data_IF_767234888130
#
_entry.id   IF_767234888130
#
_cell.length_a   1.000
_cell.length_b   1.000
_cell.length_c   1.000
_cell.angle_alpha   90.00
_cell.angle_beta   90.00
_cell.angle_gamma   90.00
#
_symmetry.space_group_name_H-M   'P 1'
#
loop_
_entity.id
_entity.type
_entity.pdbx_description
1 polymer ?
#
# COMPACT_ATOMS: atom_id res chain seq x y z
N UNK A 1 -10.50 -11.40 13.66
CA UNK A 1 -8.72 -11.08 13.26
C UNK A 1 -8.46 -12.12 13.15
N UNK A 2 -7.34 -12.17 11.87
CA UNK A 2 -6.61 -13.46 11.90
C UNK A 2 -5.03 -13.16 11.98
N UNK A 3 -4.00 -14.06 12.10
CA UNK A 3 -2.19 -13.52 11.99
C UNK A 3 -2.04 -14.60 11.56
N UNK A 4 -1.16 -13.92 10.63
CA UNK A 4 -0.06 -14.97 9.97
C UNK A 4 0.95 -14.34 9.40
N UNK A 5 2.35 -15.13 9.29
CA UNK A 5 3.45 -14.59 9.86
C UNK A 5 4.14 -16.27 9.05
N UNK A 6 5.26 -15.44 8.44
CA UNK A 6 6.58 -15.80 7.61
C UNK A 6 8.11 -15.54 7.69
N UNK A 7 8.69 -16.03 8.37
CA UNK A 7 9.97 -15.62 8.18
C UNK A 7 9.76 -14.30 9.03
N UNK A 8 10.33 -12.79 8.47
CA UNK A 8 10.13 -11.60 9.35
C UNK A 8 8.71 -10.56 8.31
N UNK A 9 7.65 -11.26 7.84
CA UNK A 9 6.92 -10.70 6.94
C UNK A 9 5.53 -11.10 8.33
N UNK A 10 4.27 -10.50 8.80
CA UNK A 10 3.40 -10.03 9.01
C UNK A 10 2.02 -9.97 8.31
N UNK A 11 1.17 -10.45 8.47
CA UNK A 11 0.15 -9.97 7.94
C UNK A 11 -1.08 -10.61 9.04
N UNK A 12 -2.16 -9.35 9.18
CA UNK A 12 -3.66 -9.56 9.53
C UNK A 12 -4.61 -9.11 8.71
N UNK A 13 -5.73 -10.02 8.38
CA UNK A 13 -6.48 -10.41 7.65
C UNK A 13 -8.21 -9.92 8.63
N UNK A 14 -8.84 -9.13 8.05
CA UNK A 14 -10.17 -8.72 8.90
C UNK A 14 -11.20 -8.78 7.96
N UNK A 15 -12.36 -9.55 8.09
CA UNK A 15 -13.40 -9.80 7.48
C UNK A 15 -14.75 -9.27 8.02
N UNK A 16 -15.20 -8.57 7.55
CA UNK A 16 -17.01 -8.36 7.88
C UNK A 16 -18.13 -8.87 7.22
N UNK A 17 -18.77 -9.86 7.72
CA UNK A 17 -19.89 -10.74 7.59
C UNK A 17 -21.04 -10.24 7.64
N UNK A 18 -21.21 -8.85 7.68
CA UNK A 18 -22.62 -8.19 7.92
C UNK A 18 -22.72 -7.07 6.73
N UNK A 19 -23.70 -6.68 6.94
CA UNK A 19 -23.83 -5.38 5.56
C UNK A 19 -23.51 -4.55 6.25
N UNK A 20 -23.08 -3.63 7.49
CA UNK A 20 -22.71 -2.32 8.17
C UNK A 20 -21.03 -1.71 7.05
N UNK A 21 -21.23 -0.81 7.29
CA UNK A 21 -19.92 -0.07 6.52
C UNK A 21 -19.47 0.30 8.44
N UNK A 22 -18.19 -0.18 8.59
CA UNK A 22 -17.47 1.08 9.58
C UNK A 22 -16.75 1.50 9.15
N UNK A 23 -16.49 3.09 9.49
CA UNK A 23 -15.49 3.92 9.09
C UNK A 23 -14.44 4.05 10.12
N UNK A 24 -14.85 3.72 11.53
CA UNK A 24 -13.50 3.30 12.52
C UNK A 24 -14.02 2.25 13.26
N UNK A 25 -12.98 1.43 12.95
CA UNK A 25 -12.79 -0.16 13.44
C UNK A 25 -11.78 -0.70 13.89
N UNK A 26 -11.48 -0.59 15.41
CA UNK A 26 -10.37 -0.82 15.95
C UNK A 26 -10.16 -2.06 16.33
N UNK A 27 -9.01 -2.41 15.62
CA UNK A 27 -8.43 -3.83 16.03
C UNK A 27 -7.06 -4.30 16.76
N UNK A 28 -6.63 -5.26 16.98
CA UNK A 28 -5.47 -4.91 17.81
C UNK A 28 -4.70 -5.91 17.64
N UNK A 29 -3.09 -5.36 17.06
CA UNK A 29 -2.17 -5.78 16.15
C UNK A 29 -0.88 -6.25 16.92
N UNK A 30 -0.14 -6.82 16.72
CA UNK A 30 1.74 -7.69 17.40
C UNK A 30 2.38 -6.49 17.67
N UNK A 31 2.61 -5.45 16.82
CA UNK A 31 3.38 -4.72 16.22
C UNK A 31 3.15 -3.26 16.09
N UNK A 32 4.06 -2.56 16.98
CA UNK A 32 3.93 -1.11 16.96
C UNK A 32 4.99 -0.57 14.96
N UNK A 33 4.19 0.53 14.22
CA UNK A 33 4.96 1.25 13.50
C UNK A 33 3.37 1.09 12.34
N UNK A 34 3.43 1.24 11.23
CA UNK A 34 3.03 1.37 9.85
C UNK A 34 2.32 -0.17 9.68
N UNK A 35 1.24 -0.21 9.18
CA UNK A 35 0.53 -1.43 8.71
C UNK A 35 -0.51 -0.63 7.52
N UNK A 36 0.22 -1.39 6.34
CA UNK A 36 -0.15 -1.28 4.98
C UNK A 36 -1.42 -2.01 4.56
N UNK A 37 -2.39 -1.40 3.74
CA UNK A 37 -3.48 -2.40 3.40
C UNK A 37 -2.67 -2.85 2.08
N UNK A 38 -2.98 -4.38 1.76
CA UNK A 38 -2.18 -5.02 0.38
C UNK A 38 -3.32 -5.15 -0.47
N UNK A 39 -4.37 -5.75 -0.03
CA UNK A 39 -5.94 -6.13 -0.46
C UNK A 39 -7.44 -5.86 0.76
N UNK A 40 -7.98 -5.15 -0.69
CA UNK A 40 -9.30 -5.04 0.24
C UNK A 40 -10.49 -5.63 -1.04
N UNK A 41 -11.19 -6.28 -0.69
CA UNK A 41 -12.45 -7.07 -1.66
C UNK A 41 -12.96 -5.89 -2.32
N UNK A 42 -13.18 -4.90 -1.53
CA UNK A 42 -14.18 -3.32 -2.03
C UNK A 42 -13.73 -2.50 -3.55
N UNK A 43 -12.29 -3.08 -3.11
CA UNK A 43 -11.60 -1.98 -4.19
C UNK A 43 -12.52 -1.90 -5.79
N UNK A 44 -12.63 -0.66 -6.36
CA UNK A 44 -13.48 -0.45 -7.31
C UNK A 44 -13.33 -1.44 -8.09
N UNK A 45 -12.41 -1.81 -8.74
CA UNK A 45 -11.40 -2.62 -9.56
C UNK A 45 -12.33 -4.01 -9.49
N UNK A 46 -12.70 -4.12 -8.36
CA UNK A 46 -13.49 -5.79 -7.73
C UNK A 46 -14.75 -5.46 -8.09
N UNK A 47 -15.66 -4.31 -8.32
CA UNK A 47 -16.85 -4.29 -8.49
C UNK A 47 -17.24 -3.46 -6.89
N UNK A 48 -16.56 -3.22 -6.25
CA UNK A 48 -17.11 -3.02 -4.79
C UNK A 48 -16.73 -1.01 -4.66
N UNK A 49 -17.78 -0.49 -3.95
CA UNK A 49 -17.90 1.01 -3.47
C UNK A 49 -16.54 1.91 -3.48
N UNK A 50 -15.21 1.00 -3.11
CA UNK A 50 -13.87 1.59 -2.99
C UNK A 50 -13.70 2.16 -1.76
N UNK A 51 -14.01 1.32 -1.00
CA UNK A 51 -13.95 1.82 0.88
C UNK A 51 -12.59 1.36 1.48
N UNK A 52 -11.45 2.43 0.98
CA UNK A 52 -9.94 1.63 1.04
C UNK A 52 -9.83 2.96 2.46
N UNK A 53 -8.54 2.01 3.40
CA UNK A 53 -7.95 3.01 4.35
C UNK A 53 -6.75 4.41 3.53
N UNK A 54 -6.40 3.75 2.84
CA UNK A 54 -5.29 4.61 2.25
C UNK A 54 -4.05 4.63 2.30
N UNK A 55 -3.29 5.31 2.78
CA UNK A 55 -2.15 5.70 3.49
C UNK A 55 -2.12 4.45 4.81
N UNK A 56 -0.91 3.92 4.94
CA UNK A 56 -0.45 2.93 5.68
C UNK A 56 -0.98 3.34 7.27
N UNK A 57 -1.57 2.36 7.91
CA UNK A 57 -2.01 2.99 9.35
C UNK A 57 -1.17 2.89 10.14
N UNK A 58 -1.23 3.69 11.29
CA UNK A 58 -0.30 4.17 12.46
C UNK A 58 -0.80 3.25 13.13
N UNK A 59 -0.33 2.18 14.03
CA UNK A 59 -0.26 1.35 15.35
C UNK A 59 0.09 2.36 16.35
N UNK A 60 -1.20 2.21 17.23
CA UNK A 60 -1.07 3.08 18.55
C UNK A 60 -1.04 2.15 20.11
N UNK A 61 0.05 2.72 21.16
CA UNK A 61 0.25 2.05 21.92
C UNK A 61 -1.02 2.13 23.37
N UNK A 62 -1.52 1.23 22.89
CA UNK A 62 -2.80 1.04 23.65
C UNK A 62 -4.08 -0.38 23.47
N UNK A 63 -3.55 -1.31 23.71
CA UNK A 63 -3.54 -3.05 24.09
C UNK A 63 -5.29 -2.78 23.61
N UNK A 64 -5.42 -4.03 22.50
CA UNK A 64 -6.70 -4.86 22.26
C UNK A 64 -6.73 -6.03 21.83
N UNK A 65 -7.78 -6.68 22.36
CA UNK A 65 -7.89 -7.88 21.50
C UNK A 65 -6.76 -8.53 21.70
N UNK A 66 -6.69 -8.67 23.51
CA UNK A 66 -5.21 -9.33 23.64
C UNK A 66 -3.52 -9.14 23.29
N UNK A 67 -3.85 -8.00 22.05
CA UNK A 67 -2.61 -7.36 21.25
C UNK A 67 -1.63 -6.22 22.69
N UNK A 68 -0.50 -6.16 22.48
CA UNK A 68 -0.17 -4.30 22.75
C UNK A 68 -0.35 -3.07 21.97
N UNK A 69 -0.40 -3.39 20.51
CA UNK A 69 -0.81 -2.39 19.49
C UNK A 69 -2.71 -2.31 19.26
N UNK A 70 -3.06 -1.25 18.92
CA UNK A 70 -3.84 -0.99 17.95
C UNK A 70 -3.83 -0.23 16.88
N UNK A 71 -4.42 -0.50 15.96
CA UNK A 71 -5.18 0.67 14.73
C UNK A 71 -6.55 0.86 14.09
N UNK A 72 -7.31 1.67 14.03
CA UNK A 72 -8.30 1.80 13.11
C UNK A 72 -8.42 2.01 12.23
N UNK A 73 -9.28 0.92 11.31
CA UNK A 73 -9.35 1.36 10.17
C UNK A 73 -10.44 1.12 9.48
N UNK A 74 -11.19 1.29 8.17
CA UNK A 74 -11.99 1.53 7.30
C UNK A 74 -12.14 -0.04 7.36
N UNK A 75 -13.41 0.09 7.18
CA UNK A 75 -14.16 -1.59 6.91
C UNK A 75 -15.04 -2.11 6.53
N UNK A 76 -15.34 -2.53 5.07
CA UNK A 76 -16.30 -2.72 4.31
C UNK A 76 -17.55 -3.76 4.51
N UNK A 77 -18.79 -3.38 4.01
CA UNK A 77 -19.94 -4.34 4.04
C UNK A 77 -19.62 -5.52 3.41
N UNK A 78 -19.45 -6.86 4.06
CA UNK A 78 -19.19 -7.90 3.41
C UNK A 78 -17.98 -8.40 2.63
N UNK A 79 -16.86 -7.30 3.62
CA UNK A 79 -15.36 -6.98 2.94
C UNK A 79 -14.38 -8.22 3.68
N UNK A 80 -13.36 -8.12 2.41
CA UNK A 80 -11.95 -8.60 3.14
C UNK A 80 -10.89 -8.02 3.03
N UNK A 81 -10.18 -7.40 4.13
CA UNK A 81 -9.09 -6.55 4.22
C UNK A 81 -7.86 -7.28 4.78
N UNK A 82 -7.09 -7.17 4.12
CA UNK A 82 -5.67 -7.64 4.58
C UNK A 82 -4.48 -6.75 4.70
N UNK A 83 -4.09 -6.20 5.73
CA UNK A 83 -2.86 -5.89 6.21
C UNK A 83 -1.75 -6.08 6.12
N UNK A 84 -0.44 -5.66 6.06
CA UNK A 84 0.69 -5.82 6.26
C UNK A 84 1.33 -4.73 7.25
N UNK A 85 2.13 -5.70 8.20
CA UNK A 85 3.18 -4.60 8.80
C UNK A 85 4.28 -4.20 7.92
N UNK A 86 4.75 -3.08 7.99
CA UNK A 86 5.94 -2.19 6.53
C UNK A 86 7.02 -2.42 7.87
N UNK A 87 7.41 -3.52 7.59
CA UNK A 87 8.92 -3.91 7.78
C UNK A 87 9.91 -2.31 7.27
N UNK A 88 10.85 -1.61 7.69
CA UNK A 88 11.40 -0.64 7.09
C UNK A 88 12.86 -1.23 6.45
N UNK A 89 13.16 -2.46 6.28
CA UNK A 89 13.91 -3.11 5.95
C UNK A 89 13.36 -3.45 4.62
N UNK A 90 12.36 -3.78 4.36
CA UNK A 90 11.64 -4.50 2.99
C UNK A 90 11.31 -3.28 2.42
N UNK A 91 11.96 -2.23 1.82
CA UNK A 91 11.06 -1.09 1.77
C UNK A 91 11.14 -0.66 -0.03
N UNK A 92 12.73 -1.73 0.34
CA UNK A 92 13.60 -1.21 -1.50
C UNK A 92 13.22 -2.33 -2.79
N UNK A 93 12.10 -3.84 -1.96
CA UNK A 93 12.14 -4.85 -3.17
C UNK A 93 11.40 -4.87 -4.11
N UNK A 94 10.05 -4.24 -4.08
CA UNK A 94 8.55 -3.77 -4.82
C UNK A 94 8.65 -2.61 -5.61
N UNK A 95 9.99 -2.34 -6.55
CA UNK A 95 9.69 -1.50 -7.34
C UNK A 95 9.53 -2.27 -8.41
N UNK A 96 8.90 -1.63 -9.94
CA UNK A 96 8.13 -2.92 -10.83
C UNK A 96 9.70 -3.08 -11.63
N UNK A 97 9.75 -4.53 -11.69
CA UNK A 97 10.01 -5.46 -12.79
C UNK A 97 9.14 -5.65 -13.65
N UNK A 98 8.52 -4.54 -14.76
CA UNK A 98 7.57 -4.91 -15.69
C UNK A 98 8.44 -4.63 -17.18
N UNK A 99 8.91 -5.73 -16.99
CA UNK A 99 9.84 -6.05 -18.70
C UNK A 99 9.42 -6.87 -19.63
N UNK A 100 8.43 -6.12 -20.81
CA UNK A 100 8.30 -6.70 -22.33
C UNK A 100 8.08 -7.90 -22.60
N UNK A 101 6.82 -7.94 -23.01
CA UNK A 101 6.76 -8.74 -24.60
C UNK A 101 5.33 -8.88 -25.02
N UNK A 102 4.81 -9.10 -25.58
CA UNK A 102 4.66 -8.30 -26.93
C UNK A 102 3.98 -7.67 -27.90
N UNK A 103 3.66 -7.42 -28.95
CA UNK A 103 2.70 -5.99 -29.86
C UNK A 103 1.97 -6.56 -30.53
N UNK A 104 0.70 -6.97 -30.99
CA UNK A 104 0.75 -5.86 -32.50
C UNK A 104 -0.46 -4.62 -32.39
N UNK A 105 0.34 -3.32 -33.17
CA UNK A 105 -0.60 -2.51 -35.00
C UNK A 105 -0.86 -0.98 -33.94
N UNK A 106 -0.30 -0.14 -34.07
CA UNK A 106 0.08 0.85 -35.43
C UNK A 106 -0.89 1.95 -35.04
N UNK A 107 -0.80 3.33 -35.28
CA UNK A 107 -1.11 4.45 -35.54
C UNK A 107 0.22 5.42 -35.66
N UNK A 108 0.24 6.18 -36.28
CA UNK A 108 1.59 6.83 -36.68
C UNK A 108 0.48 8.65 -36.56
N UNK A 109 1.22 9.44 -35.94
CA UNK A 109 1.33 11.28 -35.95
C UNK A 109 2.62 11.59 -35.15
N UNK A 110 3.50 12.37 -36.23
CA UNK A 110 4.38 13.13 -35.66
C UNK A 110 4.25 14.79 -35.67
N UNK A 111 4.55 15.12 -34.45
CA UNK A 111 4.91 16.73 -34.27
C UNK A 111 5.78 16.63 -33.72
N UNK A 112 6.85 17.78 -34.46
CA UNK A 112 8.39 18.06 -33.74
C UNK A 112 8.26 19.41 -33.29
N UNK A 113 7.99 20.07 -32.84
CA UNK A 113 8.05 21.68 -32.75
C UNK A 113 9.62 21.66 -31.46
N UNK A 114 10.58 21.80 -31.48
CA UNK A 114 11.51 22.16 -30.56
C UNK A 114 11.48 23.75 -29.69
N UNK A 115 11.36 23.63 -28.93
CA UNK A 115 11.86 24.76 -27.96
C UNK A 115 12.57 24.53 -26.42
N UNK A 116 13.64 24.46 -26.97
CA UNK A 116 14.61 25.20 -25.93
C UNK A 116 14.30 24.91 -24.19
N UNK A 117 14.62 24.91 -23.29
CA UNK A 117 16.26 25.34 -22.79
C UNK A 117 17.35 23.84 -22.06
N UNK A 118 18.58 24.13 -22.21
CA UNK A 118 19.38 23.05 -21.17
C UNK A 118 19.59 23.84 -19.97
N UNK A 119 19.65 23.39 -18.90
CA UNK A 119 20.42 23.63 -17.66
C UNK A 119 21.35 22.65 -17.41
N UNK A 120 22.36 22.68 -17.84
CA UNK A 120 23.46 21.45 -16.92
C UNK A 120 24.44 21.82 -16.38
N UNK A 121 24.80 22.44 -15.24
CA UNK A 121 25.80 22.53 -14.19
C UNK A 121 26.58 21.48 -13.29
N UNK A 122 27.48 20.87 -14.02
CA UNK A 122 28.12 20.04 -13.30
C UNK A 122 29.03 21.07 -12.76
N UNK A 123 29.75 21.02 -11.46
CA UNK A 123 31.52 21.43 -10.79
C UNK A 123 32.21 20.29 -10.16
N UNK A 124 32.91 20.29 -10.64
CA UNK A 124 33.71 19.15 -9.68
C UNK A 124 34.75 19.76 -8.97
N UNK A 125 35.13 19.15 -7.95
CA UNK A 125 36.67 19.51 -7.37
C UNK A 125 37.61 20.42 -8.21
N UNK A 126 38.14 21.58 -6.46
CA UNK A 126 39.52 22.02 -6.70
C UNK A 126 39.62 21.75 -5.16
N UNK A 127 41.07 20.92 -4.84
CA UNK A 127 41.69 21.26 -4.09
C UNK A 127 42.39 22.58 -2.89
N UNK A 128 42.31 22.80 -1.97
CA UNK A 128 43.61 23.25 -1.61
C UNK A 128 43.71 22.84 0.04
#
# INVERSE_FOLDING_TARGET
>A
VFRRSAGNETMVFVFNMTPNFYSYYDIGVPFDGEWAEIFNSDKAIYGGLNQFNGIPLKATNNPLQGQPFRITIRLAPFGALFLTHVDANNRDTKEIKENTTAKPAEETVEVNLNKDVKIITNKNRSMS
#
